data_IF_487248843984
#
_entry.id   IF_487248843984
#
_cell.length_a   1.000
_cell.length_b   1.000
_cell.length_c   1.000
_cell.angle_alpha   90.00
_cell.angle_beta   90.00
_cell.angle_gamma   90.00
#
_symmetry.space_group_name_H-M   'P 1'
#
loop_
_entity.id
_entity.type
_entity.pdbx_description
1 polymer ?
#
# COMPACT_ATOMS: atom_id res chain seq x y z
N UNK A 1 -6.43 18.02 -4.71
CA UNK A 1 -5.42 17.45 -5.84
C UNK A 1 -5.42 16.26 -5.73
N UNK A 2 -5.21 15.16 -6.87
CA UNK A 2 -4.75 13.70 -7.05
C UNK A 2 -3.69 13.50 -6.62
N UNK A 3 -3.78 12.06 -5.67
CA UNK A 3 -2.13 11.53 -5.07
C UNK A 3 -1.67 11.40 -6.45
N UNK A 4 -1.81 10.98 -7.83
CA UNK A 4 -1.03 11.11 -9.00
C UNK A 4 -0.31 12.42 -8.95
N UNK A 5 -1.23 13.17 -8.74
CA UNK A 5 -0.44 14.54 -9.63
C UNK A 5 0.79 15.34 -8.47
N UNK A 6 0.11 15.19 -7.30
CA UNK A 6 0.90 15.20 -6.19
C UNK A 6 2.53 14.52 -6.28
N UNK A 7 2.46 13.29 -6.51
CA UNK A 7 3.53 12.49 -6.47
C UNK A 7 4.14 12.98 -7.94
N UNK A 8 3.76 13.66 -8.96
CA UNK A 8 4.62 13.61 -9.83
C UNK A 8 4.97 14.96 -9.45
N UNK A 9 4.50 16.17 -9.03
CA UNK A 9 5.08 17.25 -8.37
C UNK A 9 6.41 16.80 -7.22
N UNK A 10 6.12 16.38 -6.34
CA UNK A 10 7.32 15.76 -5.30
C UNK A 10 8.55 14.88 -6.35
N UNK A 11 8.01 14.32 -7.19
CA UNK A 11 9.10 13.62 -8.31
C UNK A 11 9.46 13.94 -8.78
N UNK A 12 9.50 15.01 -9.57
CA UNK A 12 9.75 16.54 -10.28
C UNK A 12 10.91 17.18 -9.32
N UNK A 13 10.33 17.60 -8.31
CA UNK A 13 11.39 18.34 -6.98
C UNK A 13 12.81 17.43 -6.47
N UNK A 14 13.23 16.28 -6.86
CA UNK A 14 13.75 15.20 -6.98
C UNK A 14 13.52 14.68 -5.43
N UNK A 15 12.48 14.87 -5.15
CA UNK A 15 12.08 13.88 -3.64
C UNK A 15 11.82 12.10 -4.18
N UNK A 16 12.31 11.45 -3.67
CA UNK A 16 12.27 9.91 -3.59
C UNK A 16 10.61 9.57 -3.04
N UNK A 17 9.76 9.20 -3.59
CA UNK A 17 8.24 9.16 -3.36
C UNK A 17 8.39 7.77 -3.52
N UNK A 18 9.16 6.70 -3.30
CA UNK A 18 9.11 5.50 -3.12
C UNK A 18 8.45 5.33 -1.81
N UNK A 19 9.04 5.49 -0.55
CA UNK A 19 8.54 5.54 0.85
C UNK A 19 7.94 6.62 1.49
N UNK A 20 7.24 7.22 0.72
CA UNK A 20 6.75 8.67 1.30
C UNK A 20 5.32 8.39 2.29
N UNK A 21 4.73 9.55 2.67
CA UNK A 21 3.96 9.26 3.87
C UNK A 21 3.06 10.36 2.86
N UNK A 22 1.96 10.06 2.12
CA UNK A 22 0.85 10.79 1.59
C UNK A 22 0.22 11.70 3.12
N UNK A 23 -0.13 13.25 2.78
CA UNK A 23 -0.66 13.74 3.58
C UNK A 23 -2.35 13.31 4.17
N UNK A 24 -2.58 13.57 5.23
CA UNK A 24 -3.88 12.60 5.78
C UNK A 24 -4.65 13.36 4.67
N UNK A 25 -4.96 14.60 4.61
CA UNK A 25 -5.55 15.08 3.88
C UNK A 25 -6.02 15.04 1.94
N UNK A 26 -5.05 14.51 1.72
CA UNK A 26 -4.95 13.55 0.11
C UNK A 26 -5.39 12.30 0.38
N UNK A 27 -5.03 11.20 1.44
CA UNK A 27 -4.98 9.97 1.42
C UNK A 27 -6.52 9.60 1.70
N UNK A 28 -7.42 10.88 2.40
CA UNK A 28 -8.76 10.07 2.66
C UNK A 28 -9.54 10.94 1.97
N UNK A 29 -9.07 11.82 0.22
CA UNK A 29 -10.23 11.96 -0.65
C UNK A 29 -10.57 11.80 -1.44
N UNK A 30 -9.23 10.16 -1.98
CA UNK A 30 -9.21 10.11 -3.36
C UNK A 30 -9.66 8.44 -2.84
N UNK A 31 -10.16 7.80 -3.82
CA UNK A 31 -10.92 6.16 -3.83
C UNK A 31 -9.62 5.82 -5.46
N UNK A 32 -9.24 4.88 -4.95
CA UNK A 32 -8.30 4.10 -5.69
C UNK A 32 -9.24 3.75 -7.54
N UNK A 33 -8.36 3.82 -7.99
CA UNK A 33 -8.96 3.54 -9.79
C UNK A 33 -9.32 2.33 -9.70
N UNK A 34 -8.69 1.54 -8.90
CA UNK A 34 -8.34 0.14 -9.19
C UNK A 34 -7.55 -0.58 -8.17
N UNK A 35 -8.08 -1.50 -7.46
CA UNK A 35 -7.56 -2.39 -6.67
C UNK A 35 -6.87 -3.55 -7.32
N UNK A 36 -5.72 -3.67 -7.68
CA UNK A 36 -5.12 -4.62 -8.66
C UNK A 36 -4.95 -6.27 -7.81
N UNK A 37 -4.49 -6.01 -6.39
CA UNK A 37 -3.88 -7.28 -5.24
C UNK A 37 -4.18 -7.01 -4.23
N UNK A 38 -5.20 -7.84 -3.35
CA UNK A 38 -5.45 -7.65 -2.47
C UNK A 38 -5.11 -9.08 -1.62
N UNK A 39 -4.35 -9.49 -0.32
CA UNK A 39 -4.33 -10.72 0.46
C UNK A 39 -4.26 -10.17 1.77
N UNK A 40 -4.79 -11.49 2.61
CA UNK A 40 -4.85 -11.05 4.45
C UNK A 40 -5.10 -12.16 4.52
N UNK A 41 -4.09 -12.37 5.54
CA UNK A 41 -3.93 -13.95 6.55
C UNK A 41 -4.38 -13.54 7.64
N UNK A 42 -5.88 -14.08 7.78
CA UNK A 42 -7.29 -13.92 8.46
C UNK A 42 -7.37 -15.46 8.90
N UNK A 43 -6.69 -16.00 9.75
CA UNK A 43 -7.34 -17.56 10.29
C UNK A 43 -8.34 -17.21 11.54
N UNK A 44 -9.05 -16.27 11.95
CA UNK A 44 -9.74 -16.05 13.01
C UNK A 44 -11.21 -16.28 12.38
N UNK A 45 -12.37 -15.87 13.09
CA UNK A 45 -13.36 -15.88 12.64
C UNK A 45 -13.97 -14.09 12.50
N UNK A 46 -14.83 -13.93 11.36
CA UNK A 46 -15.26 -12.77 11.10
C UNK A 46 -15.71 -11.18 12.12
N UNK A 47 -15.74 -12.22 13.37
CA UNK A 47 -16.08 -10.99 14.29
C UNK A 47 -14.17 -10.33 14.87
N UNK A 48 -13.66 -11.13 14.80
CA UNK A 48 -12.26 -11.04 14.72
C UNK A 48 -11.83 -9.23 14.66
N UNK A 49 -12.33 -8.56 15.94
CA UNK A 49 -11.11 -7.30 15.69
C UNK A 49 -9.91 -7.04 15.54
N UNK A 50 -9.12 -7.86 16.03
CA UNK A 50 -7.50 -8.00 15.55
C UNK A 50 -7.04 -7.56 14.71
N UNK A 51 -5.51 -7.02 14.97
CA UNK A 51 -4.85 -6.57 13.04
C UNK A 51 -4.05 -7.99 12.81
N UNK A 52 -4.54 -8.27 11.20
CA UNK A 52 -3.73 -9.18 10.41
C UNK A 52 -3.11 -8.75 9.35
N UNK A 53 -1.72 -9.58 9.49
CA UNK A 53 -1.07 -8.82 7.93
C UNK A 53 -1.60 -9.03 6.73
N UNK A 54 -2.07 -8.05 5.82
CA UNK A 54 -2.30 -7.67 4.76
C UNK A 54 -1.41 -7.11 3.82
N UNK A 55 -1.43 -7.17 2.48
CA UNK A 55 -1.08 -6.64 1.32
C UNK A 55 -1.92 -6.32 0.23
N UNK A 56 -1.71 -4.85 -0.16
CA UNK A 56 -2.55 -4.42 -1.21
C UNK A 56 -2.12 -4.08 -2.45
N UNK A 57 -2.59 -3.78 -3.49
CA UNK A 57 -1.96 -3.08 -4.42
C UNK A 57 -2.69 -1.73 -5.29
N UNK A 58 -2.85 -1.08 -4.78
CA UNK A 58 -3.91 0.16 -5.45
C UNK A 58 -3.75 1.19 -6.18
N UNK A 59 -4.24 1.48 -7.45
CA UNK A 59 -3.76 2.57 -8.78
C UNK A 59 -4.30 3.58 -8.66
N UNK A 60 -3.64 4.65 -8.18
CA UNK A 60 -4.07 6.07 -8.66
C UNK A 60 -3.06 6.86 -9.49
N UNK A 61 -4.07 6.94 -10.91
CA UNK A 61 -3.36 7.22 -12.27
C UNK A 61 -2.64 6.65 -12.98
N UNK A 62 -1.46 6.79 -13.08
CA UNK A 62 -0.38 5.72 -13.22
C UNK A 62 0.95 5.27 -12.35
N UNK A 63 0.43 5.83 -10.95
CA UNK A 63 1.10 5.24 -10.02
C UNK A 63 0.29 4.06 -9.07
N UNK A 64 1.12 3.13 -8.81
CA UNK A 64 0.51 1.99 -7.72
C UNK A 64 1.26 2.53 -6.56
N UNK A 65 0.32 2.37 -5.55
CA UNK A 65 0.53 2.25 -4.18
C UNK A 65 0.63 0.72 -3.36
N UNK A 66 1.50 0.45 -2.92
CA UNK A 66 1.35 -0.93 -2.29
C UNK A 66 1.45 -1.02 -0.81
N UNK A 67 0.70 -1.63 0.22
CA UNK A 67 1.02 -1.48 1.52
C UNK A 67 0.99 -2.99 1.73
N UNK A 68 1.15 -3.02 3.74
CA UNK A 68 0.48 -3.83 3.81
C UNK A 68 1.75 -3.84 5.23
N UNK A 69 1.42 -4.78 6.35
CA UNK A 69 2.20 -5.58 7.43
C UNK A 69 2.48 -6.99 6.98
N UNK A 70 3.74 -7.15 6.77
CA UNK A 70 4.30 -8.33 6.87
C UNK A 70 4.12 -9.61 7.11
N UNK A 71 3.78 -10.67 6.85
CA UNK A 71 3.29 -12.12 7.11
C UNK A 71 4.15 -12.34 8.58
N UNK A 72 5.42 -11.63 8.69
CA UNK A 72 6.54 -12.35 9.55
C UNK A 72 6.12 -11.29 11.11
N UNK A 73 5.43 -10.54 10.67
CA UNK A 73 5.05 -9.20 12.24
C UNK A 73 4.05 -10.95 12.72
N UNK A 74 2.90 -11.58 12.54
CA UNK A 74 2.05 -12.55 12.89
C UNK A 74 1.18 -12.25 13.99
N UNK A 75 0.01 -13.15 13.52
CA UNK A 75 -1.19 -12.50 13.77
C UNK A 75 -1.79 -11.52 15.25
N UNK A 76 -2.04 -10.49 15.10
CA UNK A 76 -2.71 -9.50 16.38
C UNK A 76 -1.39 -8.45 16.27
N UNK A 77 -0.36 -9.05 15.74
CA UNK A 77 1.01 -7.85 16.40
C UNK A 77 0.55 -6.86 15.27
N UNK A 78 1.93 -5.88 15.75
CA UNK A 78 2.04 -4.75 15.37
C UNK A 78 3.24 -4.64 14.91
N UNK A 79 3.34 -3.32 13.83
CA UNK A 79 4.97 -3.21 13.60
C UNK A 79 5.21 -4.17 12.12
N UNK A 80 6.27 -4.01 11.73
CA UNK A 80 6.52 -4.48 9.87
C UNK A 80 5.47 -4.23 8.89
N UNK A 81 5.17 -2.71 9.39
CA UNK A 81 4.34 -2.20 8.20
C UNK A 81 5.15 -1.40 7.31
N UNK A 82 5.10 -1.68 5.82
CA UNK A 82 5.94 -1.38 4.75
C UNK A 82 4.57 -0.57 3.58
N UNK A 83 5.23 -0.24 2.69
CA UNK A 83 4.79 1.07 1.82
C UNK A 83 5.56 0.83 0.39
N UNK A 84 5.11 1.31 -0.65
CA UNK A 84 5.70 1.67 -2.02
C UNK A 84 5.19 2.27 -3.19
N UNK A 85 5.20 3.58 -3.09
CA UNK A 85 5.35 3.83 -4.43
C UNK A 85 6.07 3.49 -5.54
N UNK A 86 5.14 3.24 -6.81
CA UNK A 86 5.94 2.68 -8.24
C UNK A 86 4.99 3.13 -9.36
N UNK A 87 5.97 3.56 -10.74
CA UNK A 87 4.93 3.29 -11.65
C UNK A 87 5.22 1.87 -12.73
N UNK A 88 5.84 0.96 -12.05
CA UNK A 88 5.70 -0.20 -12.42
C UNK A 88 4.98 -1.28 -12.01
N UNK A 89 3.48 -1.94 -12.77
CA UNK A 89 2.18 -2.51 -12.10
C UNK A 89 3.34 -3.96 -11.40
N UNK A 90 3.97 -4.83 -12.13
CA UNK A 90 4.72 -5.47 -12.18
C UNK A 90 5.47 -5.67 -10.73
N UNK A 91 6.35 -4.43 -10.71
CA UNK A 91 7.05 -4.56 -9.49
C UNK A 91 6.28 -4.19 -8.25
N UNK A 92 5.29 -3.74 -8.36
CA UNK A 92 4.11 -3.64 -7.39
C UNK A 92 3.72 -4.64 -6.85
N UNK A 93 2.98 -5.32 -7.64
CA UNK A 93 2.65 -6.51 -7.56
C UNK A 93 3.37 -7.82 -7.07
N UNK A 94 4.59 -7.58 -7.63
CA UNK A 94 5.86 -8.86 -7.01
C UNK A 94 6.07 -8.54 -5.51
N UNK A 95 6.12 -6.79 -4.76
CA UNK A 95 6.45 -6.51 -3.68
C UNK A 95 6.01 -6.83 -2.61
N UNK A 96 4.33 -6.70 -3.41
CA UNK A 96 3.02 -6.93 -2.42
C UNK A 96 3.28 -8.64 -2.14
N UNK A 97 3.48 -9.27 -3.02
CA UNK A 97 3.21 -11.28 -3.03
C UNK A 97 4.59 -11.04 -2.22
N UNK A 98 5.37 -10.48 -2.21
CA UNK A 98 6.74 -10.63 -1.18
C UNK A 98 6.66 -11.04 0.21
N UNK A 99 5.81 -10.14 0.49
CA UNK A 99 5.54 -9.86 2.00
C UNK A 99 4.25 -10.52 2.78
N UNK A 100 3.64 -11.36 1.44
CA UNK A 100 2.49 -11.88 2.32
C UNK A 100 2.33 -12.99 1.91
N UNK A 101 3.36 -13.88 0.98
CA UNK A 101 3.23 -15.38 0.57
C UNK A 101 4.42 -15.87 0.73
#
# INVERSE_FOLDING_TARGET
>A
MTISKWLDEREAEGIDVSQIVLPDDLSFDEEPDETVFFKEIDPCNFLCQGNHPFSTVERFGHWYFCRGQDKKAGIHASGMEWRLFTKDKDLAVKTAKSHIE
#
